data_IF_665135145783
#
_entry.id   IF_665135145783
#
_cell.length_a   1.000
_cell.length_b   1.000
_cell.length_c   1.000
_cell.angle_alpha   90.00
_cell.angle_beta   90.00
_cell.angle_gamma   90.00
#
_symmetry.space_group_name_H-M   'P 1'
#
loop_
_entity.id
_entity.type
_entity.pdbx_description
1 polymer ?
#
# COMPACT_ATOMS: atom_id res chain seq x y z
N UNK A 1 -6.29 51.98 1.20
CA UNK A 1 -6.79 50.88 2.07
C UNK A 1 -8.49 50.27 1.87
N UNK A 2 -8.19 49.74 0.79
CA UNK A 2 -9.48 48.57 0.24
C UNK A 2 -9.49 47.54 -0.43
N UNK A 3 -7.75 47.00 -0.45
CA UNK A 3 -7.33 46.68 -1.04
C UNK A 3 -6.64 44.92 -0.08
N UNK A 4 -7.10 45.07 1.36
CA UNK A 4 -5.86 44.06 1.76
C UNK A 4 -7.28 42.95 3.08
N UNK A 5 -8.28 43.01 2.77
CA UNK A 5 -9.85 42.15 3.31
C UNK A 5 -10.22 41.19 2.38
N UNK A 6 -9.91 40.07 1.57
CA UNK A 6 -9.98 39.21 0.72
C UNK A 6 -8.97 37.99 0.34
N UNK A 7 -8.44 38.19 1.24
CA UNK A 7 -7.52 36.62 1.25
C UNK A 7 -7.36 35.71 2.69
N UNK A 8 -8.21 35.40 3.01
CA UNK A 8 -8.70 34.28 4.32
C UNK A 8 -10.05 33.95 3.85
N UNK A 9 -10.74 33.30 3.05
CA UNK A 9 -11.57 32.01 3.16
C UNK A 9 -10.33 30.98 3.15
N UNK A 10 -10.22 30.05 4.41
CA UNK A 10 -9.84 28.99 4.26
C UNK A 10 -10.70 28.35 3.73
N UNK A 11 -10.07 27.74 2.17
CA UNK A 11 -10.54 26.72 1.57
C UNK A 11 -10.54 25.48 1.86
N UNK A 12 -11.95 24.86 2.64
CA UNK A 12 -12.24 23.29 3.31
C UNK A 12 -11.64 22.61 2.54
N UNK A 13 -10.86 20.99 2.64
CA UNK A 13 -10.37 20.09 1.82
C UNK A 13 -11.38 19.34 0.75
N UNK A 14 -11.50 19.47 -0.18
CA UNK A 14 -12.66 18.38 -1.30
C UNK A 14 -12.66 17.24 -0.77
N UNK A 15 -12.83 17.11 0.18
CA UNK A 15 -13.62 15.77 0.84
C UNK A 15 -14.38 16.15 1.57
N UNK A 16 -15.77 16.09 1.29
CA UNK A 16 -16.78 16.19 3.05
C UNK A 16 -16.20 15.92 4.20
N UNK A 17 -17.00 16.65 4.90
CA UNK A 17 -17.13 16.45 6.58
C UNK A 17 -17.39 14.59 6.69
N UNK A 18 -16.35 14.20 7.66
CA UNK A 18 -16.64 12.40 8.01
C UNK A 18 -17.86 13.07 9.01
N UNK A 19 -18.87 12.38 8.74
CA UNK A 19 -20.26 12.75 9.68
C UNK A 19 -19.49 11.86 10.78
N UNK A 20 -18.93 10.08 11.09
CA UNK A 20 -19.16 9.29 11.56
C UNK A 20 -17.55 10.30 12.91
N UNK A 21 -16.91 10.73 12.04
CA UNK A 21 -15.20 11.13 12.79
C UNK A 21 -15.57 12.24 13.96
N UNK A 22 -16.88 13.18 13.51
CA UNK A 22 -16.87 14.30 13.81
C UNK A 22 -18.11 14.05 14.97
N UNK A 23 -18.93 13.22 14.88
CA UNK A 23 -19.85 12.39 15.63
C UNK A 23 -19.32 12.17 17.01
N UNK A 24 -18.05 11.22 17.00
CA UNK A 24 -17.40 10.32 18.11
C UNK A 24 -16.52 11.12 18.59
N UNK A 25 -16.14 12.38 18.12
CA UNK A 25 -15.23 13.67 18.77
C UNK A 25 -15.84 14.32 19.65
N UNK A 26 -17.25 15.22 18.68
CA UNK A 26 -18.13 15.55 19.59
C UNK A 26 -18.60 15.10 20.94
N UNK A 27 -19.08 13.68 20.97
CA UNK A 27 -19.41 12.18 22.48
C UNK A 27 -18.01 12.49 23.17
N UNK A 28 -17.02 12.55 22.74
CA UNK A 28 -15.73 12.32 23.40
C UNK A 28 -15.71 13.73 24.03
N UNK A 29 -15.59 14.76 23.55
CA UNK A 29 -15.41 16.42 24.15
C UNK A 29 -16.83 16.07 24.81
N UNK A 30 -17.87 15.88 24.90
CA UNK A 30 -19.24 16.10 25.80
C UNK A 30 -18.74 15.39 26.73
N UNK A 31 -18.31 14.30 26.50
CA UNK A 31 -18.52 13.40 27.86
C UNK A 31 -17.21 13.53 28.59
N UNK A 32 -15.98 14.38 28.14
CA UNK A 32 -14.89 14.89 29.25
C UNK A 32 -15.49 15.62 29.42
N UNK A 33 -16.10 16.21 29.72
CA UNK A 33 -16.98 17.79 30.34
C UNK A 33 -17.83 17.28 30.94
N UNK A 34 -18.25 15.67 31.43
CA UNK A 34 -19.57 15.62 32.07
C UNK A 34 -20.64 16.30 31.78
N UNK A 35 -20.90 16.67 30.62
CA UNK A 35 -22.35 16.99 30.08
C UNK A 35 -22.52 15.98 29.17
N UNK A 36 -24.16 15.69 29.88
CA UNK A 36 -25.22 14.95 29.22
C UNK A 36 -25.84 15.72 27.32
N UNK A 37 -26.61 14.75 26.73
CA UNK A 37 -27.18 15.61 25.51
C UNK A 37 -27.87 16.54 25.99
N UNK A 38 -29.14 16.42 26.94
CA UNK A 38 -29.79 17.41 27.38
C UNK A 38 -29.04 19.00 28.43
N UNK A 39 -27.83 18.36 28.42
CA UNK A 39 -27.27 20.10 28.97
C UNK A 39 -26.51 20.81 28.06
N UNK A 40 -25.76 19.95 27.27
CA UNK A 40 -25.10 20.53 25.87
C UNK A 40 -26.31 20.57 25.20
N UNK A 41 -27.38 20.30 24.66
CA UNK A 41 -28.46 20.75 24.09
C UNK A 41 -29.08 22.30 24.36
N UNK A 42 -29.24 22.12 26.12
CA UNK A 42 -29.44 23.73 26.29
C UNK A 42 -28.69 24.83 26.21
N UNK A 43 -27.26 24.52 25.85
CA UNK A 43 -26.24 25.36 25.52
C UNK A 43 -26.48 26.02 24.05
N UNK A 44 -26.81 25.06 23.38
CA UNK A 44 -26.40 25.11 21.47
C UNK A 44 -28.04 25.48 21.29
N UNK A 45 -28.87 25.23 22.26
CA UNK A 45 -30.29 25.54 21.34
C UNK A 45 -30.87 24.50 20.46
N UNK A 46 -30.20 23.07 21.04
CA UNK A 46 -30.82 22.23 20.41
C UNK A 46 -31.58 20.65 21.10
N UNK A 47 -32.58 20.42 20.38
CA UNK A 47 -33.13 19.24 21.42
C UNK A 47 -31.97 17.83 21.76
N UNK A 48 -31.99 17.44 22.34
CA UNK A 48 -31.68 16.05 22.78
C UNK A 48 -31.05 15.25 21.70
N UNK A 49 -32.30 15.21 20.94
CA UNK A 49 -32.68 14.12 20.17
C UNK A 49 -31.58 14.39 18.40
N UNK A 50 -31.74 15.78 18.55
CA UNK A 50 -30.55 15.77 17.31
C UNK A 50 -29.73 16.20 17.46
N UNK A 51 -29.18 16.27 18.83
CA UNK A 51 -26.95 16.31 18.83
C UNK A 51 -27.40 14.79 19.06
N UNK A 52 -28.27 13.57 19.66
CA UNK A 52 -27.55 12.14 19.73
C UNK A 52 -27.60 11.58 17.94
N UNK A 53 -28.50 12.51 16.71
CA UNK A 53 -28.19 12.45 15.47
C UNK A 53 -26.88 12.61 14.98
N UNK A 54 -26.34 13.85 15.23
CA UNK A 54 -25.07 14.47 15.26
C UNK A 54 -24.02 13.11 15.59
N UNK A 55 -23.70 13.14 17.10
CA UNK A 55 -23.03 12.03 17.57
C UNK A 55 -23.10 10.66 17.25
N UNK A 56 -24.01 9.99 16.04
CA UNK A 56 -24.13 9.07 15.59
C UNK A 56 -23.87 9.34 14.10
N UNK A 57 -23.53 10.38 13.34
CA UNK A 57 -22.99 10.52 12.35
C UNK A 57 -23.73 10.24 11.09
N UNK A 58 -25.33 10.73 12.04
CA UNK A 58 -26.69 10.42 11.13
C UNK A 58 -27.06 12.27 10.31
N UNK A 59 -26.57 12.97 10.53
CA UNK A 59 -26.74 14.23 10.54
C UNK A 59 -25.69 15.61 10.12
N UNK A 60 -25.40 15.87 8.76
CA UNK A 60 -24.65 16.74 8.97
C UNK A 60 -24.92 18.06 9.77
N UNK A 61 -24.38 18.39 10.31
CA UNK A 61 -23.91 19.64 10.92
C UNK A 61 -23.79 21.49 10.27
N UNK A 62 -24.79 22.18 10.60
CA UNK A 62 -24.40 23.47 9.71
C UNK A 62 -23.25 23.91 10.26
N UNK A 63 -22.34 24.88 9.76
CA UNK A 63 -21.27 25.44 10.70
C UNK A 63 -21.55 26.55 11.75
N UNK A 64 -22.36 27.21 11.53
CA UNK A 64 -23.30 27.82 12.83
C UNK A 64 -23.36 27.34 14.02
N UNK A 65 -23.54 25.87 13.31
CA UNK A 65 -23.90 25.03 15.15
C UNK A 65 -22.51 24.43 15.67
N UNK A 66 -21.31 24.42 14.38
CA UNK A 66 -20.38 23.57 15.03
C UNK A 66 -19.13 24.70 15.81
N UNK A 67 -19.60 25.84 15.31
CA UNK A 67 -18.90 27.30 16.26
C UNK A 67 -20.00 27.15 17.71
N UNK A 68 -21.12 26.84 17.29
CA UNK A 68 -22.12 26.98 18.99
C UNK A 68 -21.53 25.55 19.66
N UNK A 69 -21.11 24.52 19.23
CA UNK A 69 -20.22 23.23 19.84
C UNK A 69 -19.10 23.47 20.48
N UNK A 70 -18.34 24.20 19.87
CA UNK A 70 -16.60 24.51 19.51
C UNK A 70 -17.27 25.40 21.28
N UNK A 71 -18.14 26.54 20.88
CA UNK A 71 -18.29 27.23 21.90
C UNK A 71 -18.31 26.76 23.20
N UNK A 72 -19.68 25.67 23.36
CA UNK A 72 -20.01 25.05 24.54
C UNK A 72 -19.37 24.06 24.82
N UNK A 73 -18.28 23.50 24.30
CA UNK A 73 -17.44 22.79 24.76
C UNK A 73 -16.17 23.45 25.07
N UNK A 74 -16.16 24.84 25.13
CA UNK A 74 -14.98 25.53 25.29
C UNK A 74 -13.75 24.73 24.36
N UNK A 75 -13.97 24.93 23.32
CA UNK A 75 -12.44 24.01 22.04
C UNK A 75 -12.61 25.25 21.05
N UNK A 76 -11.22 25.24 20.14
CA UNK A 76 -11.43 25.39 19.04
C UNK A 76 -12.36 25.08 17.83
N UNK A 77 -13.01 25.61 16.75
CA UNK A 77 -13.82 24.66 15.96
C UNK A 77 -13.08 23.90 15.19
N UNK A 78 -11.73 23.95 14.66
CA UNK A 78 -11.35 22.82 14.17
C UNK A 78 -10.32 21.36 15.13
N UNK A 79 -10.59 21.60 16.26
CA UNK A 79 -10.58 20.92 17.03
C UNK A 79 -11.78 19.60 17.06
N UNK A 80 -12.97 19.98 16.97
CA UNK A 80 -14.24 19.14 16.38
C UNK A 80 -14.10 18.92 14.77
N UNK A 81 -12.98 19.06 14.04
CA UNK A 81 -13.29 18.70 13.03
C UNK A 81 -11.83 18.28 12.27
N UNK A 82 -11.32 17.85 12.99
CA UNK A 82 -9.84 17.11 12.88
C UNK A 82 -10.44 15.62 12.67
N UNK A 83 -9.47 15.43 11.54
CA UNK A 83 -10.41 14.09 10.82
C UNK A 83 -9.92 12.15 11.25
N UNK A 84 -9.11 12.69 11.99
CA UNK A 84 -8.85 11.57 13.53
C UNK A 84 -9.79 10.93 14.47
N UNK A 85 -9.60 10.26 14.37
CA UNK A 85 -10.64 9.61 15.89
C UNK A 85 -10.09 9.87 17.12
N UNK A 86 -11.00 10.29 18.38
CA UNK A 86 -10.49 11.06 19.14
C UNK A 86 -9.79 9.94 20.34
N UNK A 87 -10.26 8.49 19.99
CA UNK A 87 -9.97 7.14 20.22
C UNK A 87 -9.89 6.24 19.56
N UNK A 88 -9.40 5.34 20.19
CA UNK A 88 -8.90 3.62 19.99
C UNK A 88 -10.24 2.76 19.71
N UNK A 89 -10.74 3.24 20.96
CA UNK A 89 -12.42 2.68 20.57
C UNK A 89 -13.35 3.36 19.77
N UNK A 90 -12.95 4.66 19.57
CA UNK A 90 -13.78 5.40 18.59
C UNK A 90 -13.67 4.92 17.57
N UNK A 91 -12.29 4.92 17.17
CA UNK A 91 -12.05 4.07 15.39
C UNK A 91 -12.73 2.21 15.51
N UNK A 92 -12.77 1.34 16.11
CA UNK A 92 -13.09 0.86 16.54
C UNK A 92 -14.49 0.80 16.32
N UNK A 93 -15.58 1.34 17.20
CA UNK A 93 -16.87 1.70 17.08
C UNK A 93 -17.40 2.22 15.37
N UNK A 94 -16.40 3.09 14.78
CA UNK A 94 -16.52 3.53 13.36
C UNK A 94 -16.64 2.62 12.82
N UNK A 95 -15.30 1.65 12.38
CA UNK A 95 -15.05 0.76 11.86
C UNK A 95 -15.80 -0.11 11.82
N UNK A 96 -16.83 -0.94 12.69
CA UNK A 96 -17.85 -1.83 12.93
C UNK A 96 -18.64 -1.25 12.10
N UNK A 97 -19.49 0.06 12.49
CA UNK A 97 -20.11 0.34 11.93
C UNK A 97 -20.24 0.90 9.98
N UNK A 98 -19.00 1.06 9.54
CA UNK A 98 -19.06 0.72 8.44
C UNK A 98 -18.58 -0.25 8.20
N UNK A 99 -18.54 -1.93 8.63
CA UNK A 99 -18.24 -3.09 8.20
C UNK A 99 -19.89 -3.57 8.20
N UNK A 100 -20.92 -2.80 8.91
CA UNK A 100 -22.13 -3.41 9.30
C UNK A 100 -23.14 -2.84 8.06
N UNK A 101 -22.28 -1.89 7.44
CA UNK A 101 -23.49 -1.06 5.96
C UNK A 101 -22.84 -1.88 4.20
N UNK A 102 -21.59 -2.38 4.49
CA UNK A 102 -20.84 -3.31 3.74
C UNK A 102 -21.94 -4.08 2.53
N UNK A 103 -22.44 -4.40 1.57
CA UNK A 103 -22.46 -5.63 0.95
C UNK A 103 -22.79 -7.09 1.95
N UNK A 104 -21.58 -7.02 1.90
CA UNK A 104 -20.86 -8.47 2.59
C UNK A 104 -21.82 -8.63 3.77
N UNK A 105 -21.91 -7.79 4.96
CA UNK A 105 -22.51 -8.04 6.00
C UNK A 105 -24.17 -8.62 5.55
N UNK A 106 -24.38 -7.91 4.87
CA UNK A 106 -25.87 -7.99 4.44
C UNK A 106 -26.43 -9.37 3.44
N UNK A 107 -25.70 -9.75 2.93
CA UNK A 107 -25.44 -11.25 2.51
C UNK A 107 -25.03 -12.37 3.54
N UNK A 108 -24.06 -12.16 4.52
CA UNK A 108 -24.15 -12.55 6.05
C UNK A 108 -25.68 -12.80 6.54
N UNK A 109 -26.64 -12.44 6.37
CA UNK A 109 -27.67 -11.95 7.33
C UNK A 109 -27.77 -11.98 8.66
N UNK A 110 -26.44 -11.22 8.98
CA UNK A 110 -26.46 -10.95 10.73
C UNK A 110 -27.18 -9.74 11.25
N UNK A 111 -27.79 -9.74 12.31
CA UNK A 111 -28.13 -9.14 13.18
C UNK A 111 -27.02 -7.88 13.15
N UNK A 112 -27.90 -6.73 13.12
CA UNK A 112 -27.33 -5.12 13.04
C UNK A 112 -26.89 -5.33 14.90
N UNK A 113 -25.48 -4.95 15.40
CA UNK A 113 -25.30 -5.05 16.87
C UNK A 113 -24.56 -3.11 16.43
N UNK A 114 -25.88 -2.66 17.74
CA UNK A 114 -25.73 -1.44 18.02
C UNK A 114 -24.34 -1.38 18.96
N UNK A 115 -23.39 -0.61 18.59
CA UNK A 115 -22.14 -0.44 19.43
C UNK A 115 -22.46 0.29 20.30
N UNK A 116 -22.31 0.26 21.70
CA UNK A 116 -22.23 1.12 22.98
C UNK A 116 -20.98 0.30 23.97
N UNK A 117 -21.38 1.55 24.85
CA UNK A 117 -20.23 1.22 26.16
C UNK A 117 -20.21 -0.15 26.68
N UNK A 118 -21.46 -0.55 26.65
CA UNK A 118 -21.63 -2.29 27.20
C UNK A 118 -20.94 -3.69 26.52
N UNK A 119 -20.10 -2.96 25.10
CA UNK A 119 -19.11 -3.99 24.35
C UNK A 119 -18.21 -3.79 24.59
N UNK A 120 -17.51 -4.75 25.69
CA UNK A 120 -15.77 -4.53 25.85
C UNK A 120 -14.93 -4.53 24.40
N UNK A 121 -14.26 -3.58 24.54
CA UNK A 121 -12.83 -2.89 23.69
C UNK A 121 -12.32 -4.16 22.44
N UNK A 122 -11.76 -4.79 23.10
CA UNK A 122 -10.74 -6.26 22.88
C UNK A 122 -12.31 -7.19 22.22
N UNK A 123 -13.43 -6.98 22.24
CA UNK A 123 -14.57 -7.92 21.66
C UNK A 123 -14.70 -7.05 20.18
N UNK A 124 -15.14 -5.49 20.46
CA UNK A 124 -15.06 -4.76 19.60
C UNK A 124 -13.42 -4.98 18.38
N UNK A 125 -12.61 -5.27 19.31
CA UNK A 125 -10.95 -5.30 18.09
C UNK A 125 -11.21 -6.72 17.34
N UNK A 126 -11.56 -7.84 18.22
CA UNK A 126 -11.79 -8.99 17.37
C UNK A 126 -13.16 -8.70 16.13
N UNK A 127 -13.67 -8.49 16.41
CA UNK A 127 -15.19 -7.84 15.31
C UNK A 127 -14.43 -7.92 14.22
N UNK A 128 -14.30 -6.27 14.48
CA UNK A 128 -13.27 -5.83 13.14
C UNK A 128 -12.66 -6.58 12.41
N UNK A 129 -11.33 -7.07 13.24
CA UNK A 129 -10.55 -7.92 12.57
C UNK A 129 -11.31 -9.08 11.90
N UNK A 130 -12.03 -9.56 12.38
CA UNK A 130 -12.58 -10.74 11.84
C UNK A 130 -13.36 -10.65 10.96
N UNK A 131 -14.43 -9.53 10.58
CA UNK A 131 -14.66 -9.06 9.62
C UNK A 131 -13.82 -8.30 8.32
N UNK A 132 -12.47 -7.78 9.00
CA UNK A 132 -11.65 -7.22 7.81
C UNK A 132 -11.18 -8.78 6.99
N UNK A 133 -10.71 -9.50 7.36
CA UNK A 133 -10.07 -10.57 7.37
C UNK A 133 -11.29 -11.56 6.44
N UNK A 134 -12.67 -11.69 6.66
CA UNK A 134 -13.33 -11.94 6.01
C UNK A 134 -14.27 -10.90 4.75
N UNK A 135 -13.72 -10.22 4.64
CA UNK A 135 -14.06 -9.23 3.69
C UNK A 135 -12.20 -9.37 2.82
N UNK A 136 -11.38 -9.35 2.85
CA UNK A 136 -9.97 -9.64 2.08
C UNK A 136 -10.43 -11.37 1.12
N UNK A 137 -10.75 -12.16 2.44
CA UNK A 137 -11.18 -13.52 1.84
C UNK A 137 -11.75 -13.72 0.82
N UNK A 138 -12.99 -13.04 1.08
CA UNK A 138 -13.98 -12.80 -0.30
C UNK A 138 -13.85 -11.82 -1.57
N UNK A 139 -13.21 -10.62 -1.12
CA UNK A 139 -12.16 -10.04 -2.45
C UNK A 139 -11.65 -10.35 -3.06
N UNK A 140 -10.45 -11.54 -2.40
CA UNK A 140 -9.65 -12.67 -3.16
C UNK A 140 -9.79 -13.14 -4.26
N UNK A 141 -9.21 -12.79 -5.37
CA UNK A 141 -9.48 -13.22 -6.79
C UNK A 141 -9.09 -14.82 -6.26
N UNK A 142 -10.14 -15.54 -6.21
CA UNK A 142 -9.59 -17.20 -5.75
C UNK A 142 -9.54 -18.16 -7.38
N UNK A 143 -8.53 -18.38 -7.35
CA UNK A 143 -8.09 -19.30 -8.68
C UNK A 143 -7.99 -20.60 -8.34
N UNK A 144 -8.34 -21.56 -9.28
CA UNK A 144 -8.00 -22.93 -9.15
C UNK A 144 -6.25 -22.95 -9.20
N UNK A 145 -5.72 -24.22 -8.25
CA UNK A 145 -3.93 -24.18 -8.96
C UNK A 145 -3.64 -24.14 -10.06
N UNK A 146 -4.58 -24.71 -11.56
CA UNK A 146 -4.53 -24.82 -13.07
C UNK A 146 -4.77 -23.35 -13.01
N UNK A 147 -6.01 -22.59 -12.71
CA UNK A 147 -5.93 -21.19 -13.55
C UNK A 147 -4.81 -20.42 -12.67
N UNK A 148 -4.22 -20.65 -11.74
CA UNK A 148 -2.99 -19.95 -11.21
C UNK A 148 -1.98 -20.02 -11.98
N UNK A 149 -1.69 -21.21 -12.56
CA UNK A 149 -0.17 -21.64 -13.32
C UNK A 149 -0.53 -21.05 -14.87
N UNK A 150 -1.64 -20.68 -15.32
CA UNK A 150 -2.41 -20.90 -16.67
C UNK A 150 -1.82 -19.42 -16.70
N UNK A 151 -2.35 -18.44 -15.55
CA UNK A 151 -2.28 -16.69 -15.33
C UNK A 151 -0.69 -16.42 -15.19
N UNK A 152 -0.12 -16.95 -14.39
CA UNK A 152 1.16 -17.05 -14.43
C UNK A 152 1.93 -17.36 -15.82
N UNK A 153 1.80 -18.29 -16.21
CA UNK A 153 2.49 -18.50 -17.50
C UNK A 153 2.07 -17.38 -18.85
N UNK A 154 1.36 -16.81 -18.91
CA UNK A 154 0.59 -15.78 -19.58
C UNK A 154 1.25 -14.36 -19.64
N UNK A 155 1.02 -14.00 -18.06
CA UNK A 155 1.87 -12.70 -17.40
C UNK A 155 3.72 -13.02 -17.93
N UNK A 156 3.66 -14.16 -17.56
CA UNK A 156 5.53 -14.45 -17.82
C UNK A 156 5.94 -14.03 -19.03
N UNK A 157 5.03 -14.40 -20.15
CA UNK A 157 4.86 -14.55 -21.36
C UNK A 157 4.74 -12.79 -22.31
N UNK A 158 3.77 -12.29 -21.52
CA UNK A 158 3.49 -11.01 -21.59
C UNK A 158 4.63 -10.26 -21.14
N UNK A 159 5.36 -10.28 -20.23
CA UNK A 159 6.49 -9.34 -19.83
C UNK A 159 7.88 -9.94 -20.06
N UNK A 160 8.26 -11.13 -20.53
CA UNK A 160 9.03 -11.82 -22.15
C UNK A 160 9.21 -11.22 -22.94
N UNK A 161 7.73 -10.68 -23.23
CA UNK A 161 7.42 -9.99 -24.60
C UNK A 161 7.73 -8.39 -24.68
N UNK A 162 7.63 -8.08 -23.50
CA UNK A 162 8.77 -6.18 -23.07
C UNK A 162 9.96 -6.38 -22.83
N UNK A 163 10.75 -7.43 -22.83
CA UNK A 163 11.88 -7.71 -22.39
C UNK A 163 11.99 -7.16 -20.87
N UNK A 164 10.98 -8.28 -20.33
CA UNK A 164 10.76 -7.31 -18.68
C UNK A 164 10.55 -5.76 -17.79
N UNK A 165 10.60 -4.80 -19.27
CA UNK A 165 10.70 -3.42 -19.19
C UNK A 165 9.33 -2.92 -18.69
N UNK A 166 8.93 -1.75 -18.33
CA UNK A 166 8.12 -1.19 -18.13
C UNK A 166 8.15 0.57 -18.18
N UNK A 167 8.38 0.77 -19.53
CA UNK A 167 8.64 2.16 -19.51
C UNK A 167 7.82 3.44 -18.91
N UNK A 168 6.63 3.16 -18.54
CA UNK A 168 5.64 3.59 -18.18
C UNK A 168 5.55 3.96 -16.63
N UNK A 169 5.99 3.00 -16.42
CA UNK A 169 6.57 2.74 -14.45
C UNK A 169 7.70 2.86 -14.12
N UNK A 170 8.87 2.99 -15.17
CA UNK A 170 9.93 3.73 -14.98
C UNK A 170 10.02 5.41 -14.28
N UNK A 171 9.05 6.12 -15.84
CA UNK A 171 8.52 7.38 -15.53
C UNK A 171 8.30 8.05 -14.56
N UNK A 172 6.87 7.34 -13.87
CA UNK A 172 6.00 7.55 -12.60
C UNK A 172 7.56 7.27 -11.95
N UNK A 173 7.80 6.59 -11.37
CA UNK A 173 8.74 6.32 -10.78
C UNK A 173 9.81 7.49 -10.55
N UNK A 174 10.53 7.83 -12.01
CA UNK A 174 11.17 9.19 -12.01
C UNK A 174 10.70 9.98 -11.68
N UNK A 175 9.51 10.65 -11.82
CA UNK A 175 8.53 11.89 -11.81
C UNK A 175 8.41 11.74 -9.95
N UNK A 176 8.50 10.43 -9.40
CA UNK A 176 8.08 10.64 -7.34
C UNK A 176 10.12 11.38 -6.73
N UNK A 177 10.32 10.36 -7.66
CA UNK A 177 11.84 10.97 -7.32
C UNK A 177 12.49 12.33 -7.73
N UNK A 178 11.96 12.94 -8.40
CA UNK A 178 12.05 14.06 -8.74
C UNK A 178 11.35 15.60 -7.83
N UNK A 179 10.30 15.15 -7.82
CA UNK A 179 9.20 15.84 -6.98
C UNK A 179 9.79 15.83 -5.50
N UNK A 180 10.43 15.12 -5.14
CA UNK A 180 11.42 15.34 -3.83
C UNK A 180 12.76 15.79 -3.49
N UNK A 181 13.46 16.05 -4.78
CA UNK A 181 14.63 16.21 -5.26
C UNK A 181 15.66 15.20 -4.75
N UNK A 182 15.32 13.84 -5.50
CA UNK A 182 16.56 13.02 -5.20
C UNK A 182 17.53 13.13 -6.27
N UNK A 183 18.91 12.52 -5.66
CA UNK A 183 20.31 12.69 -6.42
C UNK A 183 21.20 11.85 -6.54
N UNK A 184 20.64 10.52 -6.18
CA UNK A 184 21.26 9.57 -6.09
C UNK A 184 21.37 8.76 -5.51
N UNK A 185 21.96 7.48 -5.68
CA UNK A 185 22.50 6.19 -4.04
C UNK A 185 21.63 5.85 -3.61
N UNK A 186 21.44 4.89 -2.40
CA UNK A 186 20.79 4.30 -1.47
C UNK A 186 19.24 5.62 -1.07
N UNK A 187 18.63 4.92 -1.49
CA UNK A 187 17.04 5.81 -1.17
C UNK A 187 16.97 5.82 0.78
N UNK A 188 17.12 7.05 1.16
CA UNK A 188 17.13 7.41 2.28
C UNK A 188 15.50 7.47 3.55
N UNK A 189 15.37 7.25 4.35
CA UNK A 189 14.39 7.04 5.03
C UNK A 189 13.52 8.12 5.03
N UNK A 190 14.14 9.56 5.30
CA UNK A 190 13.68 10.68 4.87
C UNK A 190 12.74 11.10 3.17
N UNK A 191 13.92 10.53 2.61
CA UNK A 191 13.20 10.68 1.14
C UNK A 191 12.07 9.75 0.86
N UNK A 192 12.32 8.58 1.30
CA UNK A 192 10.77 7.62 1.23
C UNK A 192 9.85 8.22 1.98
N UNK A 193 9.85 8.74 3.27
CA UNK A 193 8.72 9.64 3.92
C UNK A 193 8.57 10.98 2.75
N UNK A 194 9.11 11.88 2.15
CA UNK A 194 8.92 12.79 1.56
C UNK A 194 8.36 12.20 0.02
N UNK A 195 8.53 11.05 -0.55
CA UNK A 195 7.49 10.41 -1.87
C UNK A 195 6.26 10.34 -1.44
N UNK A 196 6.40 9.48 -0.13
CA UNK A 196 4.61 9.11 0.43
C UNK A 196 3.99 10.54 1.02
N UNK A 197 4.42 11.64 1.19
CA UNK A 197 3.89 12.63 1.89
C UNK A 197 3.44 13.21 0.05
N UNK A 198 4.68 13.46 -0.87
CA UNK A 198 4.15 14.39 -1.97
C UNK A 198 2.87 13.18 -3.02
N UNK A 199 2.60 12.41 -2.09
CA UNK A 199 1.36 11.54 -2.88
C UNK A 199 0.20 11.40 -1.76
N UNK A 200 0.53 12.53 -1.21
CA UNK A 200 -0.70 13.03 -0.09
C UNK A 200 -0.70 11.94 0.84
N UNK A 201 -0.09 10.92 1.55
CA UNK A 201 -0.03 9.78 2.28
C UNK A 201 0.64 10.08 3.56
N UNK A 202 0.35 9.68 4.82
CA UNK A 202 1.21 9.04 5.57
C UNK A 202 1.28 8.12 6.71
N UNK A 203 2.27 7.88 7.37
CA UNK A 203 2.57 6.49 7.88
C UNK A 203 2.48 6.49 8.93
N UNK A 204 2.19 5.45 9.47
CA UNK A 204 1.75 4.76 10.72
C UNK A 204 2.50 3.31 11.05
N UNK A 205 3.37 3.23 12.20
CA UNK A 205 3.62 1.54 12.16
C UNK A 205 2.62 1.15 13.31
N UNK A 206 2.34 0.08 13.51
CA UNK A 206 1.22 -0.49 14.18
C UNK A 206 1.25 -2.00 14.45
N UNK A 207 1.75 -1.99 15.99
CA UNK A 207 1.90 -3.82 16.24
C UNK A 207 0.94 -4.62 16.49
N UNK A 208 -0.16 -4.24 16.12
CA UNK A 208 -1.85 -4.86 16.34
C UNK A 208 -2.25 -5.38 15.28
N UNK A 209 -1.30 -5.50 14.00
CA UNK A 209 -1.90 -5.67 12.52
C UNK A 209 -1.84 -6.99 12.73
N UNK A 210 -2.86 -8.05 11.73
CA UNK A 210 -2.66 -9.21 11.61
C UNK A 210 -1.14 -9.88 10.64
N UNK A 211 -1.16 -11.06 11.52
CA UNK A 211 0.60 -11.56 11.03
C UNK A 211 -0.11 -11.93 9.58
N UNK A 212 -1.10 -12.06 9.01
CA UNK A 212 -1.20 -12.19 7.48
C UNK A 212 -0.75 -11.23 6.65
N UNK A 213 -1.02 -9.36 7.24
CA UNK A 213 -1.55 -8.77 6.96
C UNK A 213 0.39 -8.16 6.87
N UNK A 214 0.81 -7.33 5.77
CA UNK A 214 2.28 -6.55 6.19
C UNK A 214 1.96 -4.87 6.10
N UNK A 215 0.64 -4.48 5.32
CA UNK A 215 0.41 -3.33 5.59
C UNK A 215 -1.29 -2.95 5.52
N UNK A 216 -1.98 -2.29 5.92
CA UNK A 216 -3.33 -1.64 5.15
C UNK A 216 -3.16 -0.19 5.28
N UNK A 217 -4.16 0.31 4.09
CA UNK A 217 -3.99 1.44 3.70
C UNK A 217 -6.02 1.89 4.37
N UNK A 218 -5.68 3.14 4.61
CA UNK A 218 -7.16 3.53 5.18
C UNK A 218 -6.92 4.78 4.46
N UNK A 219 -7.78 4.50 2.75
CA UNK A 219 -7.63 5.42 1.78
C UNK A 219 -8.36 6.77 2.22
N UNK A 220 -9.60 6.79 3.51
CA UNK A 220 -10.44 7.59 3.76
C UNK A 220 -9.42 8.56 3.76
N UNK A 221 -8.54 8.48 5.06
CA UNK A 221 -7.62 9.51 5.79
C UNK A 221 -6.34 9.70 5.31
N UNK A 222 -5.88 8.90 4.20
CA UNK A 222 -4.86 8.55 3.01
C UNK A 222 -3.53 8.41 4.19
N UNK A 223 -3.94 7.28 4.79
CA UNK A 223 -3.23 6.73 6.08
C UNK A 223 -2.48 5.50 5.65
N UNK A 224 -1.22 4.92 5.40
CA UNK A 224 -0.64 3.63 5.35
C UNK A 224 -0.40 3.15 6.76
N UNK A 225 -0.64 2.16 7.25
CA UNK A 225 -0.10 1.39 8.49
C UNK A 225 0.76 0.31 7.98
N UNK A 226 2.04 0.10 8.51
CA UNK A 226 2.83 -0.70 8.22
C UNK A 226 2.64 -1.40 9.67
N UNK A 227 2.97 -2.82 9.37
CA UNK A 227 3.61 -4.03 11.04
C UNK A 227 5.09 -3.60 11.23
N UNK A 228 5.10 -3.11 12.52
CA UNK A 228 6.17 -3.42 13.23
C UNK A 228 7.36 -4.58 12.75
N UNK A 229 8.05 -5.42 11.76
CA UNK A 229 8.41 -6.52 11.88
C UNK A 229 9.53 -6.37 12.54
N UNK A 230 10.47 -7.12 13.19
CA UNK A 230 11.75 -7.52 13.24
C UNK A 230 12.77 -7.35 12.01
N UNK A 231 13.67 -6.53 12.00
CA UNK A 231 14.99 -6.50 10.95
C UNK A 231 15.37 -7.79 10.37
N UNK A 232 14.90 -8.20 9.00
CA UNK A 232 15.48 -9.47 8.39
C UNK A 232 14.50 -9.70 7.05
N UNK A 233 12.89 -10.35 7.47
CA UNK A 233 12.46 -11.19 6.75
C UNK A 233 11.95 -10.01 5.37
N UNK A 234 11.19 -8.81 5.35
CA UNK A 234 10.82 -7.93 4.59
C UNK A 234 11.67 -6.78 4.82
N UNK A 235 11.72 -5.72 3.90
CA UNK A 235 12.27 -4.49 4.12
C UNK A 235 11.00 -3.59 3.91
N UNK A 236 10.53 -3.01 4.92
CA UNK A 236 9.65 -2.09 4.93
C UNK A 236 9.39 -1.32 4.26
N UNK A 237 10.53 -0.67 3.26
CA UNK A 237 10.80 0.17 2.76
C UNK A 237 9.62 -0.12 1.69
N UNK A 238 10.07 -1.43 1.10
CA UNK A 238 9.74 -1.87 -0.63
C UNK A 238 8.03 -2.15 -0.10
N UNK A 239 7.54 -3.07 0.94
CA UNK A 239 6.28 -2.83 1.33
C UNK A 239 5.80 -1.53 1.00
N UNK A 240 6.20 -0.46 1.36
CA UNK A 240 5.54 0.82 1.47
C UNK A 240 5.53 1.25 0.34
N UNK A 241 6.66 1.17 -0.62
CA UNK A 241 6.12 1.53 -2.27
C UNK A 241 5.59 0.55 -2.44
N UNK A 242 5.27 -0.70 -2.44
CA UNK A 242 4.37 -1.43 -2.94
C UNK A 242 3.23 -1.24 -3.05
N UNK A 243 2.92 -0.58 -1.75
CA UNK A 243 1.80 -0.16 -1.38
C UNK A 243 1.14 1.28 -2.08
N UNK A 244 2.43 1.89 -1.98
CA UNK A 244 2.50 3.11 -2.95
C UNK A 244 2.10 2.85 -4.34
N UNK A 245 2.65 1.61 -4.73
CA UNK A 245 2.32 1.83 -6.41
C UNK A 245 1.25 1.71 -7.00
N UNK A 246 0.05 0.91 -6.02
CA UNK A 246 -1.20 0.61 -6.41
C UNK A 246 -1.77 1.79 -6.73
N UNK A 247 -1.46 3.02 -5.69
CA UNK A 247 -2.03 4.46 -5.94
C UNK A 247 -1.43 5.36 -6.76
N UNK A 248 -0.19 5.10 -7.07
CA UNK A 248 0.43 5.90 -8.35
C UNK A 248 0.21 5.29 -9.63
N UNK A 249 -0.53 4.11 -10.02
CA UNK A 249 -0.45 3.35 -10.66
C UNK A 249 -1.96 3.24 -11.24
N UNK A 250 -2.89 3.86 -10.34
CA UNK A 250 -4.03 3.86 -10.52
C UNK A 250 -4.73 2.47 -10.58
N UNK A 251 -4.03 1.52 -9.84
CA UNK A 251 -5.15 0.06 -10.22
C UNK A 251 -6.42 -0.16 -9.59
N UNK A 252 -7.40 -0.31 -9.85
CA UNK A 252 -8.28 -0.41 -9.31
C UNK A 252 -8.25 -2.00 -9.01
N UNK A 253 -9.88 -2.06 -8.18
CA UNK A 253 -10.03 -3.65 -7.50
C UNK A 253 -10.00 -4.69 -9.02
N UNK A 254 -8.94 -5.56 -8.40
CA UNK A 254 -8.82 -6.68 -9.31
C UNK A 254 -10.26 -7.53 -9.45
N UNK A 255 -10.46 -7.61 -11.20
CA UNK A 255 -11.28 -7.97 -11.72
C UNK A 255 -11.59 -9.71 -11.72
N UNK A 256 -10.33 -10.04 -11.54
CA UNK A 256 -10.07 -11.60 -11.82
C UNK A 256 -8.31 -11.93 -10.92
N UNK A 257 -7.66 -13.00 -11.08
CA UNK A 257 -6.41 -13.57 -10.40
C UNK A 257 -5.73 -12.89 -11.58
N UNK A 258 -5.89 -13.03 -12.91
CA UNK A 258 -4.63 -12.51 -13.41
C UNK A 258 -4.64 -11.11 -13.66
N UNK A 259 -5.43 -10.34 -13.35
CA UNK A 259 -5.32 -8.73 -13.11
C UNK A 259 -4.87 -8.73 -11.80
N UNK A 260 -4.95 -9.39 -10.79
CA UNK A 260 -4.30 -9.22 -9.12
C UNK A 260 -3.08 -9.26 -9.60
N UNK A 261 -2.73 -10.78 -10.68
CA UNK A 261 -1.44 -10.92 -10.64
C UNK A 261 -0.29 -9.85 -11.41
N UNK A 262 -0.86 -9.20 -12.47
CA UNK A 262 -0.35 -7.87 -13.15
C UNK A 262 -0.33 -7.09 -12.08
N UNK A 263 -1.47 -6.73 -11.63
CA UNK A 263 -0.98 -5.02 -10.66
C UNK A 263 -0.18 -5.56 -9.47
N UNK A 264 0.22 -6.91 -8.83
CA UNK A 264 1.13 -6.79 -8.10
C UNK A 264 2.59 -7.04 -8.80
N UNK A 265 2.47 -7.45 -9.78
CA UNK A 265 4.45 -7.44 -10.58
C UNK A 265 4.43 -6.16 -11.00
N UNK A 266 3.33 -5.04 -11.43
CA UNK A 266 3.53 -3.73 -11.80
C UNK A 266 3.50 -3.07 -10.22
N UNK A 267 3.28 -2.87 -8.98
CA UNK A 267 3.08 -2.73 -8.00
C UNK A 267 5.20 -3.04 -7.37
N UNK A 268 5.41 -3.73 -7.76
CA UNK A 268 7.01 -4.67 -7.26
C UNK A 268 7.67 -3.99 -8.52
N UNK A 269 7.26 -3.52 -9.19
CA UNK A 269 8.51 -3.31 -10.47
C UNK A 269 8.56 -1.40 -10.24
N UNK A 270 7.26 -0.81 -9.70
CA UNK A 270 7.46 0.31 -9.16
C UNK A 270 8.31 0.68 -7.97
N UNK A 271 8.01 -0.21 -7.18
CA UNK A 271 8.54 -0.43 -5.57
C UNK A 271 10.50 -0.38 -6.37
N UNK A 272 10.65 -1.30 -6.85
CA UNK A 272 12.14 -2.15 -7.52
C UNK A 272 13.20 -0.52 -8.25
N UNK A 273 11.66 0.65 -9.06
CA UNK A 273 12.23 1.43 -10.04
C UNK A 273 12.21 2.38 -9.12
N UNK A 274 11.42 2.77 -7.84
CA UNK A 274 11.84 4.04 -6.92
C UNK A 274 13.05 3.40 -6.01
N UNK A 275 13.57 2.22 -6.04
CA UNK A 275 14.68 2.07 -5.03
C UNK A 275 16.10 1.71 -5.27
N UNK A 276 15.82 1.55 -6.93
CA UNK A 276 17.00 1.12 -7.67
C UNK A 276 16.63 2.17 -9.24
N UNK A 277 16.72 3.42 -9.30
CA UNK A 277 16.06 4.15 -10.41
C UNK A 277 17.25 4.72 -11.79
N UNK A 278 16.42 4.19 -12.37
CA UNK A 278 17.05 3.33 -13.70
C UNK A 278 17.77 4.72 -14.34
N UNK A 279 17.95 5.76 -14.34
CA UNK A 279 18.65 7.04 -14.72
C UNK A 279 20.51 6.61 -13.98
N UNK A 280 20.62 6.51 -13.07
CA UNK A 280 21.38 6.56 -11.84
C UNK A 280 21.89 4.77 -12.24
N UNK A 281 21.28 3.73 -12.11
CA UNK A 281 21.61 2.17 -12.49
C UNK A 281 22.19 2.24 -13.86
N UNK A 282 21.26 2.53 -14.58
CA UNK A 282 22.16 2.82 -16.19
C UNK A 282 22.93 3.00 -16.10
N UNK A 283 23.33 4.66 -15.63
CA UNK A 283 24.63 4.99 -15.63
C UNK A 283 25.93 4.22 -14.94
N UNK A 284 25.62 4.26 -13.57
CA UNK A 284 26.32 2.94 -13.12
C UNK A 284 27.06 1.30 -13.96
N UNK A 285 25.89 0.85 -14.52
CA UNK A 285 26.13 -0.24 -15.30
C UNK A 285 27.19 -0.30 -16.45
N UNK A 286 26.86 1.15 -17.33
CA UNK A 286 27.28 1.49 -18.24
C UNK A 286 29.01 1.87 -17.54
N UNK A 287 29.31 2.35 -16.53
CA UNK A 287 30.88 2.74 -16.32
C UNK A 287 31.46 1.33 -16.02
N UNK A 288 30.77 0.56 -15.18
CA UNK A 288 31.14 -0.72 -14.65
C UNK A 288 31.43 -1.51 -15.73
N UNK A 289 30.49 -1.50 -16.64
CA UNK A 289 30.39 -2.27 -18.12
C UNK A 289 32.17 -1.54 -18.93
N UNK A 290 32.26 -0.96 -18.74
CA UNK A 290 33.74 -0.02 -19.52
C UNK A 290 34.58 -0.69 -18.63
N UNK A 291 34.59 -0.44 -17.48
CA UNK A 291 35.79 -1.11 -16.12
C UNK A 291 35.80 -2.60 -16.52
N UNK A 292 34.88 -3.31 -17.04
CA UNK A 292 34.56 -4.88 -17.29
C UNK A 292 34.46 -5.09 -15.58
N UNK A 293 33.40 -4.73 -14.47
CA UNK A 293 33.51 -4.97 -13.63
C UNK A 293 31.95 -4.67 -13.23
N UNK A 294 30.91 -5.42 -13.83
CA UNK A 294 29.53 -5.59 -14.07
C UNK A 294 29.54 -7.14 -12.85
N UNK A 295 28.76 -6.32 -11.45
CA UNK A 295 28.95 -7.05 -10.57
C UNK A 295 27.11 -6.67 -10.12
N UNK A 296 26.37 -7.69 -9.96
CA UNK A 296 25.11 -7.69 -8.82
C UNK A 296 24.84 -6.93 -8.06
N UNK A 297 26.32 -7.52 -6.74
CA UNK A 297 26.68 -7.52 -5.97
C UNK A 297 26.80 -6.09 -5.43
N UNK A 298 27.87 -5.05 -6.38
CA UNK A 298 28.04 -3.83 -6.31
C UNK A 298 26.33 -3.13 -6.57
N UNK A 299 25.74 -3.15 -7.06
CA UNK A 299 24.70 -2.70 -7.78
C UNK A 299 23.62 -2.48 -5.72
N UNK A 300 23.31 -4.15 -5.56
CA UNK A 300 23.02 -4.24 -4.30
C UNK A 300 23.85 -3.41 -3.47
N UNK A 301 25.00 -3.03 -3.36
CA UNK A 301 25.93 -2.54 -2.08
C UNK A 301 25.30 -0.72 -2.51
N UNK A 302 25.29 -0.38 -3.56
CA UNK A 302 25.24 1.15 -4.14
C UNK A 302 23.77 1.34 -3.70
N UNK A 303 23.06 0.59 -4.10
CA UNK A 303 21.74 0.85 -3.56
C UNK A 303 20.74 0.55 -2.82
N UNK A 304 22.18 0.17 -1.34
CA UNK A 304 21.52 -0.68 -0.10
C UNK A 304 19.97 -1.87 -0.28
N UNK A 305 19.60 -2.20 -1.39
CA UNK A 305 18.66 -3.17 -1.76
C UNK A 305 18.78 -4.66 -1.52
N UNK A 306 18.07 -5.80 -1.25
CA UNK A 306 18.48 -6.88 -1.22
C UNK A 306 19.24 -7.59 -2.61
N UNK A 307 19.78 -8.42 -2.29
CA UNK A 307 20.55 -9.48 -3.79
C UNK A 307 19.25 -9.70 -4.56
N UNK A 308 18.09 -10.28 -4.22
CA UNK A 308 17.20 -10.05 -5.06
C UNK A 308 16.69 -9.27 -6.08
N UNK A 309 16.36 -8.23 -5.48
CA UNK A 309 15.62 -7.02 -5.95
C UNK A 309 17.06 -6.54 -7.04
N UNK A 310 18.43 -6.51 -6.48
CA UNK A 310 19.58 -6.18 -7.15
C UNK A 310 19.73 -6.98 -8.55
N UNK A 311 19.47 -8.08 -8.58
CA UNK A 311 19.28 -9.16 -9.88
C UNK A 311 18.27 -8.93 -10.96
N UNK A 312 16.85 -8.63 -10.26
CA UNK A 312 15.70 -8.28 -10.92
C UNK A 312 16.21 -6.69 -11.43
N UNK A 313 16.82 -5.98 -11.32
CA UNK A 313 16.88 -4.97 -11.69
C UNK A 313 18.17 -4.62 -12.78
N UNK A 314 19.33 -5.82 -12.30
CA UNK A 314 20.22 -5.75 -12.97
C UNK A 314 19.46 -6.56 -14.31
N UNK A 315 19.19 -7.28 -14.42
CA UNK A 315 18.27 -8.48 -15.71
C UNK A 315 17.74 -7.29 -16.49
N UNK A 316 17.05 -6.45 -16.13
CA UNK A 316 15.92 -5.77 -17.10
C UNK A 316 17.07 -4.76 -17.23
N UNK A 317 17.63 -3.92 -16.33
CA UNK A 317 18.29 -2.46 -17.39
C UNK A 317 19.15 -2.79 -18.18
N UNK A 318 20.32 -4.21 -17.66
CA UNK A 318 21.20 -4.29 -18.43
C UNK A 318 20.62 -4.76 -19.94
N UNK A 319 19.63 -5.93 -19.94
CA UNK A 319 18.59 -5.83 -21.29
C UNK A 319 19.24 -4.43 -22.49
N UNK A 320 18.28 -3.56 -21.18
CA UNK A 320 17.77 -2.75 -21.77
C UNK A 320 18.48 -1.62 -22.60
N UNK A 321 19.51 -1.12 -21.57
CA UNK A 321 20.11 0.11 -21.93
C UNK A 321 21.88 -0.78 -22.28
N UNK A 322 22.27 -1.89 -22.19
CA UNK A 322 23.36 -2.37 -22.42
C UNK A 322 23.27 -3.52 -23.46
N UNK A 323 21.77 -3.74 -23.87
CA UNK A 323 21.83 -4.79 -24.95
C UNK A 323 22.41 -6.62 -24.14
N UNK A 324 22.44 -6.51 -22.99
CA UNK A 324 22.62 -7.72 -22.83
C UNK A 324 21.95 -8.65 -22.53
N UNK A 325 22.11 -10.04 -22.79
CA UNK A 325 21.14 -11.07 -22.60
C UNK A 325 21.52 -11.58 -21.50
N UNK A 326 20.44 -11.76 -20.71
CA UNK A 326 20.37 -12.47 -19.27
C UNK A 326 19.54 -12.88 -18.53
N UNK A 327 19.28 -13.39 -17.63
CA UNK A 327 18.84 -14.23 -17.14
C UNK A 327 18.70 -14.21 -15.31
N UNK A 328 17.45 -14.41 -14.83
CA UNK A 328 17.33 -14.38 -13.14
C UNK A 328 16.60 -15.47 -13.17
N UNK A 329 16.61 -16.57 -11.98
CA UNK A 329 16.34 -17.66 -11.68
C UNK A 329 16.30 -18.00 -10.27
N UNK A 330 15.40 -18.38 -9.44
CA UNK A 330 15.62 -18.41 -8.58
C UNK A 330 14.66 -19.70 -7.92
N UNK A 331 15.52 -20.77 -7.41
CA UNK A 331 15.54 -21.78 -7.25
C UNK A 331 15.93 -22.49 -5.62
N UNK A 332 15.17 -23.69 -5.07
CA UNK A 332 15.39 -23.95 -4.02
C UNK A 332 16.84 -25.01 -3.95
N UNK A 333 17.28 -25.56 -2.79
CA UNK A 333 18.06 -26.52 -2.64
C UNK A 333 18.35 -27.79 -3.27
N UNK A 334 17.04 -28.15 -3.54
CA UNK A 334 16.52 -29.26 -4.77
C UNK A 334 16.35 -28.75 -6.39
N UNK A 335 16.74 -27.84 -6.32
CA UNK A 335 16.54 -26.97 -8.19
C UNK A 335 15.42 -26.65 -8.17
N UNK A 336 14.25 -26.66 -7.72
CA UNK A 336 13.49 -26.42 -7.72
C UNK A 336 12.81 -24.54 -7.98
N UNK A 337 12.55 -24.38 -8.91
CA UNK A 337 12.04 -22.98 -9.76
C UNK A 337 10.84 -22.45 -9.14
N UNK A 338 11.34 -21.59 -8.21
CA UNK A 338 10.31 -20.48 -7.73
C UNK A 338 10.09 -19.14 -8.33
N UNK A 339 10.83 -18.56 -9.03
CA UNK A 339 10.71 -17.91 -10.14
C UNK A 339 12.15 -17.16 -11.12
N UNK A 340 11.61 -16.91 -12.42
CA UNK A 340 12.45 -16.38 -13.52
C UNK A 340 12.16 -15.63 -14.25
N UNK A 341 13.46 -14.66 -14.43
CA UNK A 341 13.22 -13.75 -15.46
C UNK A 341 14.09 -13.70 -16.69
N UNK A 342 13.30 -13.89 -17.96
CA UNK A 342 14.47 -14.58 -18.88
C UNK A 342 14.20 -13.49 -19.82
N UNK A 343 16.07 -12.69 -20.53
CA UNK A 343 15.69 -11.92 -21.44
C UNK A 343 16.88 -12.19 -22.70
N UNK A 344 17.16 -13.66 -22.35
CA UNK A 344 18.36 -14.05 -23.19
C UNK A 344 17.70 -15.26 -24.13
N UNK A 345 16.48 -15.52 -24.15
CA UNK A 345 16.16 -17.07 -24.94
C UNK A 345 16.02 -17.65 -24.52
N UNK A 346 16.38 -17.94 -22.81
CA UNK A 346 16.36 -19.14 -22.75
C UNK A 346 15.63 -20.19 -22.47
N UNK A 347 15.66 -21.14 -22.72
CA UNK A 347 13.93 -22.07 -22.49
C UNK A 347 14.06 -22.81 -21.10
N UNK A 348 13.09 -22.21 -20.30
CA UNK A 348 12.89 -22.74 -18.94
C UNK A 348 12.50 -24.42 -19.21
N UNK A 349 12.21 -25.25 -18.48
CA UNK A 349 11.09 -26.20 -17.88
C UNK A 349 9.87 -26.01 -17.64
N UNK A 350 9.24 -26.09 -18.55
CA UNK A 350 7.93 -25.94 -18.09
C UNK A 350 6.57 -26.86 -18.30
N UNK A 351 5.88 -27.44 -17.37
CA UNK A 351 4.72 -28.22 -17.43
C UNK A 351 3.86 -27.85 -19.05
N UNK A 352 2.43 -28.68 -18.78
CA UNK A 352 1.60 -28.76 -20.30
C UNK A 352 0.60 -27.40 -20.36
N UNK A 353 0.94 -26.49 -19.11
CA UNK A 353 0.25 -24.93 -19.31
C UNK A 353 1.11 -24.15 -19.40
N UNK A 354 2.39 -24.58 -19.87
CA UNK A 354 3.84 -23.30 -19.75
C UNK A 354 4.20 -22.60 -18.74
N UNK A 355 3.69 -23.30 -17.06
CA UNK A 355 4.00 -22.93 -16.16
C UNK A 355 5.94 -23.61 -15.70
N UNK A 356 7.12 -22.67 -15.31
CA UNK A 356 7.87 -23.36 -14.80
C UNK A 356 8.34 -22.94 -13.37
N UNK A 357 6.87 -22.77 -12.66
CA UNK A 357 7.31 -22.77 -10.97
C UNK A 357 7.24 -24.35 -10.42
N UNK A 358 7.62 -24.06 -9.60
CA UNK A 358 7.70 -26.07 -9.18
C UNK A 358 8.55 -26.81 -10.22
N UNK A 359 8.99 -26.68 -11.22
CA UNK A 359 9.57 -27.77 -12.53
C UNK A 359 11.11 -27.58 -11.97
N UNK A 360 12.31 -28.83 -11.84
CA UNK A 360 13.57 -28.97 -11.24
C UNK A 360 14.00 -28.69 -12.53
N UNK A 361 14.73 -27.67 -12.78
CA UNK A 361 16.02 -27.57 -13.65
C UNK A 361 17.01 -28.65 -13.94
N UNK A 362 17.84 -29.23 -12.82
CA UNK A 362 18.75 -30.11 -13.08
C UNK A 362 18.04 -31.56 -14.07
N UNK A 363 16.93 -31.47 -13.92
CA UNK A 363 16.27 -32.81 -14.73
C UNK A 363 15.94 -32.82 -16.62
N UNK A 364 16.17 -31.47 -17.13
CA UNK A 364 15.95 -31.00 -18.04
C UNK A 364 17.04 -30.46 -19.15
N UNK A 365 17.92 -29.77 -17.93
CA UNK A 365 19.23 -28.67 -18.34
C UNK A 365 20.00 -29.58 -18.50
N UNK A 366 20.94 -30.14 -19.73
CA UNK A 366 22.05 -30.61 -19.75
C UNK A 366 22.96 -30.08 -19.52
N UNK A 367 23.97 -30.96 -18.62
CA UNK A 367 25.06 -30.10 -18.01
C UNK A 367 25.99 -29.74 -18.45
N UNK A 368 25.80 -29.60 -19.98
CA UNK A 368 26.70 -28.56 -20.87
C UNK A 368 26.06 -27.12 -21.05
N UNK A 369 24.87 -27.10 -19.99
CA UNK A 369 24.25 -25.70 -20.02
C UNK A 369 24.16 -25.08 -18.73
N UNK A 370 24.58 -25.91 -17.91
CA UNK A 370 25.36 -25.52 -16.47
C UNK A 370 26.53 -24.32 -16.75
N UNK A 371 26.20 -23.42 -17.57
CA UNK A 371 27.35 -22.02 -17.53
C UNK A 371 27.75 -22.21 -16.21
N UNK A 372 28.83 -22.50 -15.85
CA UNK A 372 29.68 -21.59 -14.69
C UNK A 372 29.32 -20.62 -14.84
N UNK A 373 29.84 -19.43 -13.92
CA UNK A 373 29.92 -18.37 -14.10
C UNK A 373 31.31 -17.73 -14.51
N UNK A 374 31.14 -17.73 -15.68
CA UNK A 374 32.12 -17.08 -16.07
C UNK A 374 32.48 -16.14 -15.41
N UNK A 375 33.33 -16.41 -14.65
CA UNK A 375 34.75 -14.87 -14.19
C UNK A 375 35.42 -14.81 -15.20
N UNK A 376 35.04 -13.30 -15.63
CA UNK A 376 35.65 -13.08 -17.05
C UNK A 376 37.25 -13.01 -16.31
N UNK A 377 37.86 -13.09 -17.02
CA UNK A 377 39.55 -12.96 -16.73
C UNK A 377 40.11 -11.59 -17.32
#
# INVERSE_FOLDING_TARGET
>A
MQQFLKEESGSFPSGGLDLATFGQRLRHLRRARGLTLAELGARVGRAPSALSLLENGRREPKLSLIEALAKALSVAPDELLRPQPPSRRAQLEIALEEAQRDPLFRDLSLPYLKVGARVPGDVLEHLVALYGELRRERTRPTATPEEARIANAELRHAMRARGNYFPEIERQAAEALDAVGYRGGALSQSTLMAIVGHHGFTVSYADDLPRSVRSVTDQRHRRIYLKQEPVGVHSPRTILLQTLGHFVLDHEVPRDFADFLRQRVEANYFAAAVLVPERFAARFLSEAMQARQLSVEDMRDVFSVSYEMAAHRFTNLATHHLGLPCHFVKNDEAGVIYKAYENDGLVLPADESGAIEGQRMCRQLSLIHISEPTRPY
#
